data_IF_294882892322
#
_entry.id   IF_294882892322
#
_cell.length_a   1.000
_cell.length_b   1.000
_cell.length_c   1.000
_cell.angle_alpha   90.00
_cell.angle_beta   90.00
_cell.angle_gamma   90.00
#
_symmetry.space_group_name_H-M   'P 1'
#
loop_
_entity.id
_entity.type
_entity.pdbx_description
1 polymer ?
#
# COMPACT_ATOMS: atom_id res chain seq x y z
N UNK A 1 -0.79 17.11 0.50
CA UNK A 1 -1.92 16.34 1.06
C UNK A 1 -1.17 14.52 -0.16
N UNK A 2 -0.79 13.95 0.53
CA UNK A 2 0.47 12.79 0.18
C UNK A 2 -0.93 11.40 -0.51
N UNK A 3 -2.05 11.56 0.25
CA UNK A 3 -3.29 10.85 0.04
C UNK A 3 -3.67 10.20 -1.64
N UNK A 4 -3.89 11.29 -1.94
CA UNK A 4 -5.02 11.40 -3.58
C UNK A 4 -3.52 11.09 -4.56
N UNK A 5 -2.02 11.83 -4.30
CA UNK A 5 -0.92 11.14 -4.97
C UNK A 5 -0.85 9.87 -5.22
N UNK A 6 -1.16 9.21 -4.20
CA UNK A 6 -0.60 7.79 -4.50
C UNK A 6 -1.55 6.60 -4.54
N UNK A 7 -2.99 7.41 -4.50
CA UNK A 7 -4.42 6.43 -5.39
C UNK A 7 -4.45 6.91 -6.86
N UNK A 8 -3.55 7.93 -7.34
CA UNK A 8 -3.65 7.85 -8.56
C UNK A 8 -2.79 7.02 -8.84
N UNK A 9 -1.68 7.00 -8.80
CA UNK A 9 -0.68 6.50 -8.72
C UNK A 9 -0.55 4.42 -8.87
N UNK A 10 -1.32 4.16 -7.86
CA UNK A 10 -1.96 2.90 -7.41
C UNK A 10 -2.69 2.77 -8.86
N UNK A 11 -3.84 3.45 -9.09
CA UNK A 11 -4.67 3.01 -10.24
C UNK A 11 -3.80 2.93 -11.38
N UNK A 12 -3.54 3.67 -11.83
CA UNK A 12 -2.43 3.94 -12.84
C UNK A 12 -1.34 2.57 -13.31
N UNK A 13 -0.84 2.32 -11.73
CA UNK A 13 0.27 1.06 -11.98
C UNK A 13 -0.74 -0.41 -12.08
N UNK A 14 -2.00 -0.24 -11.13
CA UNK A 14 -2.85 -1.17 -11.36
C UNK A 14 -3.86 -1.41 -13.00
N UNK A 15 -3.62 -0.57 -13.22
CA UNK A 15 -4.39 -0.38 -15.07
C UNK A 15 -3.05 -0.23 -15.94
N UNK A 16 -2.22 0.07 -16.09
CA UNK A 16 -0.99 -0.30 -16.59
C UNK A 16 -0.20 -1.96 -16.78
N UNK A 17 -0.82 -2.57 -15.53
CA UNK A 17 0.01 -3.92 -15.37
C UNK A 17 -1.51 -4.83 -16.01
N UNK A 18 -2.29 -4.31 -16.05
CA UNK A 18 -3.88 -5.02 -16.08
C UNK A 18 -4.11 -6.03 -15.06
N UNK A 19 -4.26 -4.97 -13.92
CA UNK A 19 -4.51 -6.12 -12.71
C UNK A 19 -5.52 -5.50 -11.76
N UNK A 20 -6.46 -5.15 -12.51
CA UNK A 20 -7.54 -4.38 -12.11
C UNK A 20 -8.59 -5.57 -11.53
N UNK A 21 -8.32 -6.45 -11.31
CA UNK A 21 -9.47 -7.94 -10.64
C UNK A 21 -8.68 -8.72 -9.38
N UNK A 22 -7.56 -7.98 -10.13
CA UNK A 22 -6.78 -8.19 -8.32
C UNK A 22 -6.00 -7.09 -6.95
N UNK A 23 -6.21 -6.07 -7.40
CA UNK A 23 -6.88 -5.13 -6.73
C UNK A 23 -7.09 -3.70 -6.88
N UNK A 24 -7.78 -3.52 -5.76
CA UNK A 24 -8.85 -2.57 -5.57
C UNK A 24 -8.38 -1.69 -4.68
N UNK A 25 -8.24 -0.42 -4.56
CA UNK A 25 -7.71 0.85 -4.30
C UNK A 25 -8.73 1.41 -3.53
N UNK A 26 -8.91 1.69 -2.11
CA UNK A 26 -9.72 2.45 -1.18
C UNK A 26 -9.53 3.68 -0.67
N UNK A 27 -10.07 4.98 -0.60
CA UNK A 27 -10.09 5.95 -0.41
C UNK A 27 -10.32 6.24 1.02
N UNK A 28 -9.14 6.31 2.30
CA UNK A 28 -9.83 6.69 3.44
C UNK A 28 -9.36 8.36 3.93
N UNK A 29 -10.25 8.74 4.80
CA UNK A 29 -10.25 10.08 4.69
C UNK A 29 -8.94 10.92 5.84
N UNK A 30 -8.37 10.25 6.96
CA UNK A 30 -7.75 10.44 7.55
C UNK A 30 -7.40 9.35 8.57
N UNK A 31 -6.06 9.00 8.18
CA UNK A 31 -5.30 7.84 9.54
C UNK A 31 -4.12 8.43 10.04
N UNK A 32 -4.37 9.18 11.18
CA UNK A 32 -2.93 9.72 11.84
C UNK A 32 -2.58 11.16 11.35
N UNK A 33 -1.29 11.99 12.03
CA UNK A 33 -1.28 12.96 11.76
C UNK A 33 0.10 13.17 10.71
N UNK A 34 0.73 14.71 10.34
CA UNK A 34 1.23 15.11 9.02
C UNK A 34 2.25 14.43 8.78
N UNK A 35 2.97 14.05 10.28
CA UNK A 35 4.64 13.06 10.49
C UNK A 35 4.35 11.29 9.74
N UNK A 36 3.43 11.22 9.55
CA UNK A 36 2.96 9.62 8.73
C UNK A 36 2.48 9.85 7.79
N UNK A 37 1.92 10.82 7.08
CA UNK A 37 1.29 10.84 5.94
C UNK A 37 2.00 9.82 4.17
N UNK A 38 0.97 9.09 3.90
CA UNK A 38 0.99 7.99 3.08
C UNK A 38 0.90 6.60 4.46
N UNK A 39 0.01 6.58 4.54
CA UNK A 39 -0.89 5.43 5.22
C UNK A 39 -1.20 4.39 4.14
N UNK A 40 -1.12 3.04 3.65
CA UNK A 40 -1.25 2.19 3.33
C UNK A 40 -1.73 0.79 3.65
N UNK A 41 -2.73 0.42 4.07
CA UNK A 41 -3.43 -0.88 4.86
C UNK A 41 -4.04 -1.97 3.83
N UNK A 42 -3.21 -3.19 3.40
CA UNK A 42 -3.08 -3.98 2.84
C UNK A 42 -4.42 -5.44 3.46
N UNK A 43 -5.82 -5.54 3.08
CA UNK A 43 -6.35 -6.88 3.02
C UNK A 43 -5.84 -7.72 2.24
N UNK A 44 -6.23 -9.07 2.47
CA UNK A 44 -6.76 -9.09 3.73
C UNK A 44 -5.57 -9.70 4.83
N UNK A 45 -4.37 -9.23 4.85
CA UNK A 45 -3.39 -9.64 5.59
C UNK A 45 -3.27 -8.66 6.53
N UNK A 46 -4.01 -7.24 6.86
CA UNK A 46 -4.44 -6.34 7.89
C UNK A 46 -3.35 -5.65 8.21
N UNK A 47 -1.63 -5.77 7.28
CA UNK A 47 -0.77 -5.12 6.96
C UNK A 47 -0.82 -3.87 6.94
N UNK A 48 -0.01 -2.96 7.81
CA UNK A 48 -0.10 -1.62 7.73
C UNK A 48 1.41 -0.91 7.18
N UNK A 49 1.27 -0.20 6.29
CA UNK A 49 2.28 0.50 5.99
C UNK A 49 2.21 1.90 6.28
N UNK A 50 3.73 2.79 6.60
CA UNK A 50 3.46 4.51 6.44
C UNK A 50 4.44 4.90 6.15
N UNK A 51 4.38 6.12 5.73
CA UNK A 51 5.71 6.85 5.47
C UNK A 51 5.89 6.68 3.60
N UNK A 52 4.69 6.06 3.10
CA UNK A 52 4.77 5.22 1.77
C UNK A 52 5.06 6.41 0.80
N UNK A 53 5.94 6.37 -0.47
CA UNK A 53 6.35 7.29 -1.00
C UNK A 53 5.16 6.77 -2.87
N UNK A 54 5.11 7.21 -3.91
CA UNK A 54 5.13 7.14 -5.00
C UNK A 54 5.46 5.65 -5.61
N UNK A 55 6.97 5.78 -5.48
CA UNK A 55 8.60 4.99 -5.74
C UNK A 55 7.96 3.40 -5.06
N UNK A 56 7.22 3.32 -4.01
CA UNK A 56 6.93 2.66 -3.64
C UNK A 56 5.99 1.16 -3.82
N UNK A 57 5.07 2.04 -4.25
CA UNK A 57 3.74 1.33 -4.72
C UNK A 57 4.69 0.16 -6.22
N UNK A 58 4.70 0.34 -6.77
CA UNK A 58 5.32 -0.89 -7.55
C UNK A 58 5.68 -2.03 -7.04
N UNK A 59 6.50 -2.15 -5.81
CA UNK A 59 6.80 -2.61 -4.93
C UNK A 59 6.01 -3.42 -3.98
N UNK A 60 4.90 -2.65 -3.66
CA UNK A 60 3.92 -3.03 -2.92
C UNK A 60 2.94 -3.79 -3.76
N UNK A 61 2.70 -3.27 -4.76
CA UNK A 61 1.77 -4.37 -5.57
C UNK A 61 2.26 -5.65 -5.87
N UNK A 62 3.52 -5.50 -6.26
CA UNK A 62 3.90 -7.34 -7.23
C UNK A 62 4.37 -7.79 -5.29
N UNK A 63 5.18 -7.26 -4.36
CA UNK A 63 4.99 -8.04 -3.09
C UNK A 63 3.83 -8.97 -2.66
N UNK A 64 2.53 -7.99 -2.95
CA UNK A 64 1.41 -9.34 -2.51
C UNK A 64 0.67 -9.88 -3.47
N UNK A 65 0.30 -9.37 -4.83
CA UNK A 65 0.30 -10.32 -6.31
C UNK A 65 0.74 -11.33 -5.93
N UNK A 66 2.15 -11.06 -5.83
CA UNK A 66 3.20 -12.43 -6.30
C UNK A 66 3.02 -13.53 -5.19
N UNK A 67 2.87 -13.37 -4.13
CA UNK A 67 2.88 -13.52 -2.75
C UNK A 67 4.71 -13.54 -2.33
N UNK A 68 5.29 -12.63 -2.63
CA UNK A 68 6.92 -12.51 -2.47
C UNK A 68 7.43 -12.28 -1.60
N UNK A 69 7.92 -13.27 -0.48
CA UNK A 69 8.55 -12.86 0.55
C UNK A 69 9.57 -12.22 0.55
N UNK A 70 10.73 -12.22 -0.09
CA UNK A 70 11.84 -10.99 -0.42
C UNK A 70 11.64 -9.73 -0.45
N UNK A 71 10.22 -9.28 -1.45
CA UNK A 71 9.90 -8.14 -1.79
C UNK A 71 9.33 -7.11 -0.58
N UNK A 72 8.68 -8.16 0.22
CA UNK A 72 8.01 -8.18 1.62
C UNK A 72 9.07 -7.44 2.80
N UNK A 73 10.46 -8.50 2.68
CA UNK A 73 11.54 -7.51 3.36
C UNK A 73 12.20 -6.82 3.37
N UNK A 74 12.06 -6.23 1.70
CA UNK A 74 12.33 -4.56 1.30
C UNK A 74 11.75 -3.80 1.84
N UNK A 75 10.21 -4.01 2.27
CA UNK A 75 8.88 -3.01 3.03
C UNK A 75 8.78 -2.78 3.94
N UNK A 76 9.90 -3.53 5.32
CA UNK A 76 10.12 -3.41 5.97
C UNK A 76 10.46 -2.17 7.13
N UNK A 77 11.03 -1.61 6.59
CA UNK A 77 11.30 -0.20 7.30
C UNK A 77 9.89 0.50 7.41
N UNK A 78 8.99 0.52 6.33
CA UNK A 78 7.79 1.14 6.06
C UNK A 78 6.22 0.45 7.09
N UNK A 79 6.90 -0.54 7.65
CA UNK A 79 5.76 -1.28 8.08
C UNK A 79 5.58 -1.15 9.69
N UNK A 80 4.28 -0.40 9.91
CA UNK A 80 3.48 0.50 10.91
C UNK A 80 3.25 -0.99 12.13
N UNK A 81 2.58 -1.90 11.18
CA UNK A 81 2.18 -3.16 12.24
C UNK A 81 0.90 -3.95 11.14
N UNK A 82 -0.06 -4.51 12.25
CA UNK A 82 -0.44 -5.92 11.60
C UNK A 82 -2.14 -5.41 12.19
N UNK A 83 -3.36 -5.08 11.66
CA UNK A 83 -4.50 -5.00 11.93
C UNK A 83 -4.99 -6.24 12.18
N UNK A 84 -5.39 -6.96 13.74
CA UNK A 84 -5.78 -7.81 14.73
C UNK A 84 -7.09 -7.53 14.08
N UNK A 85 -7.75 -8.64 13.50
CA UNK A 85 -9.05 -9.04 13.72
C UNK A 85 -9.34 -10.13 14.66
N UNK A 86 -10.27 -9.40 15.84
CA UNK A 86 -10.49 -10.47 16.70
C UNK A 86 -11.00 -11.49 16.27
#
# INVERSE_FOLDING_TARGET
VIGPILVDEIEKFVRKTNRTDDVHCLKISHVGGHRFAGNVIIYPSGTWYGRVLTCHIPLLIDAYTSSSTDLKDKLKPLLRGYLQTS
#
